data_IF_137151867834
#
_entry.id   IF_137151867834
#
_cell.length_a   1.000
_cell.length_b   1.000
_cell.length_c   1.000
_cell.angle_alpha   90.00
_cell.angle_beta   90.00
_cell.angle_gamma   90.00
#
_symmetry.space_group_name_H-M   'P 1'
#
loop_
_entity.id
_entity.type
_entity.pdbx_description
1 polymer ?
#
# COMPACT_ATOMS: atom_id res chain seq x y z
N UNK A 1 16.29 -15.39 11.50
CA UNK A 1 15.92 -15.28 10.54
C UNK A 1 15.14 -13.73 11.33
N UNK A 2 15.22 -12.69 11.04
CA UNK A 2 14.41 -11.44 12.13
C UNK A 2 13.88 -10.73 10.77
N UNK A 3 12.91 -10.87 9.83
CA UNK A 3 12.62 -10.07 8.71
C UNK A 3 11.91 -8.46 9.55
N UNK A 4 12.63 -7.35 9.29
CA UNK A 4 12.40 -6.17 10.10
C UNK A 4 11.21 -5.85 9.77
N UNK A 5 10.38 -5.22 10.96
CA UNK A 5 9.00 -5.09 11.14
C UNK A 5 8.77 -4.11 9.72
N UNK A 6 7.87 -4.46 9.02
CA UNK A 6 7.30 -4.01 8.01
C UNK A 6 6.24 -2.89 8.59
N UNK A 7 6.89 -1.83 8.84
CA UNK A 7 6.02 -0.63 8.77
C UNK A 7 4.34 -0.13 8.21
N UNK A 8 3.71 -0.85 8.35
CA UNK A 8 2.42 -0.80 7.74
C UNK A 8 2.15 0.75 7.97
N UNK A 9 2.85 1.35 7.38
CA UNK A 9 2.33 2.63 6.98
C UNK A 9 0.60 3.09 6.84
N UNK A 10 -0.26 2.70 7.44
CA UNK A 10 -2.15 2.43 7.38
C UNK A 10 -2.18 3.54 7.56
N UNK A 11 -2.84 4.10 5.83
CA UNK A 11 -3.64 5.72 5.57
C UNK A 11 -4.77 5.62 6.18
N UNK A 12 -5.50 6.81 7.00
CA UNK A 12 -6.92 6.56 7.64
C UNK A 12 -7.75 5.73 6.87
N UNK A 13 -8.01 4.97 6.14
CA UNK A 13 -9.17 4.48 5.70
C UNK A 13 -8.35 3.04 5.10
N UNK A 14 -9.58 1.98 4.63
CA UNK A 14 -9.65 0.77 4.77
C UNK A 14 -8.49 0.30 3.63
N UNK A 15 -7.94 0.50 3.37
CA UNK A 15 -6.95 0.45 2.45
C UNK A 15 -5.06 0.39 2.47
N UNK A 16 -4.74 -0.77 2.46
CA UNK A 16 -3.25 -1.11 2.84
C UNK A 16 -2.84 -1.75 1.57
N UNK A 17 -1.41 -1.34 1.10
CA UNK A 17 -0.50 -1.72 0.39
C UNK A 17 0.24 -3.23 0.96
N UNK A 18 0.69 -4.00 0.58
CA UNK A 18 1.74 -5.63 1.11
C UNK A 18 2.55 -5.77 0.35
N UNK A 19 3.34 -5.84 0.33
CA UNK A 19 4.36 -6.94 -0.61
C UNK A 19 4.33 -8.01 -0.09
N UNK A 20 4.02 -8.76 -1.57
CA UNK A 20 4.66 -10.37 -1.22
C UNK A 20 5.02 -10.97 -2.18
N UNK A 21 6.28 -11.91 -2.22
CA UNK A 21 7.11 -12.61 -3.59
C UNK A 21 7.07 -11.18 -4.12
N UNK A 22 6.86 -11.11 -5.25
CA UNK A 22 7.58 -10.31 -6.46
C UNK A 22 6.28 -9.15 -7.10
N UNK A 23 5.42 -9.27 -6.13
CA UNK A 23 4.25 -8.07 -6.34
C UNK A 23 3.70 -7.10 -4.78
N UNK A 24 3.25 -6.36 -5.47
CA UNK A 24 2.40 -5.23 -4.29
C UNK A 24 1.17 -5.35 -4.44
N UNK A 25 0.48 -5.89 -3.35
CA UNK A 25 -1.15 -6.01 -3.19
C UNK A 25 -1.44 -5.04 -2.38
N UNK A 26 -2.87 -4.23 -3.40
CA UNK A 26 -3.82 -3.23 -2.82
C UNK A 26 -5.27 -3.90 -1.80
N UNK A 27 -5.15 -4.07 -0.53
CA UNK A 27 -6.64 -4.71 -0.18
C UNK A 27 -7.41 -3.96 0.56
N UNK A 28 -8.24 -5.12 0.65
CA UNK A 28 -9.47 -3.47 2.08
C UNK A 28 -9.49 -4.65 3.17
N UNK A 29 -9.06 -3.50 4.06
CA UNK A 29 -9.36 -4.91 5.42
C UNK A 29 -10.58 -4.73 6.43
N UNK A 30 -11.38 -3.72 5.84
CA UNK A 30 -12.72 -3.11 6.89
C UNK A 30 -13.78 -3.25 6.34
N UNK A 31 -14.03 -3.68 5.12
CA UNK A 31 -15.26 -4.23 4.72
C UNK A 31 -15.75 -5.35 4.07
N UNK A 32 -14.97 -5.84 3.33
CA UNK A 32 -14.72 -6.89 2.53
C UNK A 32 -14.60 -8.25 2.65
N UNK A 33 -13.75 -8.17 3.82
CA UNK A 33 -12.21 -9.41 4.16
C UNK A 33 -11.21 -9.02 3.34
N UNK A 34 -10.36 -9.84 3.62
CA UNK A 34 -8.59 -9.76 3.27
C UNK A 34 -8.50 -9.92 1.20
N UNK A 35 -9.67 -9.25 0.71
CA UNK A 35 -9.56 -9.54 -1.08
C UNK A 35 -8.09 -8.41 -1.42
N UNK A 36 -7.40 -8.84 -2.25
CA UNK A 36 -6.79 -8.17 -3.25
C UNK A 36 -7.83 -7.46 -4.31
N UNK A 37 -7.56 -6.43 -4.17
CA UNK A 37 -8.07 -5.42 -5.23
C UNK A 37 -7.63 -4.86 -6.81
N UNK A 38 -6.07 -5.07 -6.27
CA UNK A 38 -5.40 -4.90 -7.28
C UNK A 38 -3.39 -5.27 -6.93
N UNK A 39 -2.92 -5.36 -8.30
CA UNK A 39 -1.52 -5.95 -7.79
C UNK A 39 -0.62 -5.20 -8.90
N UNK A 40 0.86 -5.23 -8.64
CA UNK A 40 1.38 -4.75 -9.44
C UNK A 40 2.64 -5.20 -9.37
N UNK A 41 3.65 -5.33 -10.31
CA UNK A 41 4.91 -5.72 -9.90
C UNK A 41 6.14 -4.95 -9.36
N UNK A 42 7.13 -5.68 -8.82
CA UNK A 42 7.38 -5.15 -7.18
C UNK A 42 8.05 -4.02 -7.81
N UNK A 43 8.78 -3.75 -9.27
CA UNK A 43 8.84 -2.11 -9.80
C UNK A 43 7.78 -1.42 -9.98
N UNK A 44 7.06 -1.56 -9.96
CA UNK A 44 6.21 -0.51 -9.63
C UNK A 44 5.43 -0.32 -8.18
N UNK A 45 6.54 -0.16 -7.64
CA UNK A 45 6.62 0.11 -5.74
C UNK A 45 5.42 1.67 -5.94
N UNK A 46 5.97 2.62 -6.83
CA UNK A 46 5.30 3.94 -6.30
C UNK A 46 3.19 3.89 -7.28
N UNK A 47 2.81 3.19 -7.93
CA UNK A 47 2.22 3.13 -8.55
C UNK A 47 0.99 2.67 -7.45
N UNK A 48 1.89 1.47 -6.79
CA UNK A 48 0.77 0.77 -5.99
C UNK A 48 0.42 1.42 -4.56
N UNK A 49 1.40 2.69 -3.97
CA UNK A 49 1.22 3.30 -2.58
C UNK A 49 0.64 4.63 -3.25
N UNK A 50 0.62 5.36 -4.33
CA UNK A 50 0.27 6.47 -4.55
C UNK A 50 -1.89 5.84 -4.77
N UNK A 51 -1.97 5.10 -5.62
CA UNK A 51 -3.51 4.34 -5.64
C UNK A 51 -3.39 4.22 -4.46
N UNK A 52 -3.01 3.91 -3.23
CA UNK A 52 -3.45 3.19 -2.11
C UNK A 52 -3.70 4.58 -1.15
N UNK A 53 -2.84 5.38 -1.59
CA UNK A 53 -3.06 7.16 -0.55
C UNK A 53 -4.33 7.65 -1.16
N UNK A 54 -4.42 7.56 -2.65
CA UNK A 54 -5.43 8.25 -3.30
C UNK A 54 -6.88 7.32 -2.62
N UNK A 55 -7.41 6.26 -2.39
CA UNK A 55 -8.31 5.56 -2.01
C UNK A 55 -8.43 5.44 -0.24
N UNK A 56 -7.62 6.44 0.04
CA UNK A 56 -7.60 6.70 1.35
C UNK A 56 -7.58 8.57 1.56
N UNK A 57 -7.64 9.01 0.71
CA UNK A 57 -8.32 10.74 0.51
C UNK A 57 -6.62 11.32 0.75
N UNK A 58 -5.87 10.61 0.55
CA UNK A 58 -4.28 11.39 1.06
C UNK A 58 -4.16 12.08 -0.57
N UNK A 59 -3.36 13.45 -0.36
CA UNK A 59 -3.27 13.67 -1.65
C UNK A 59 -1.80 13.49 -2.56
N UNK A 60 -2.11 13.40 -3.65
CA UNK A 60 -0.52 11.86 -4.05
C UNK A 60 0.88 12.48 -4.06
N UNK A 61 0.93 13.95 -4.02
CA UNK A 61 2.09 15.00 -3.42
C UNK A 61 2.45 14.26 -2.11
N UNK A 62 1.55 14.42 -1.12
CA UNK A 62 1.55 13.99 0.05
C UNK A 62 2.32 12.56 0.53
N UNK A 63 1.63 11.56 -0.17
CA UNK A 63 2.19 10.50 -0.55
C UNK A 63 3.60 10.50 -0.60
N UNK A 64 3.71 10.94 -2.18
CA UNK A 64 5.62 11.12 -2.51
C UNK A 64 6.37 11.38 -1.18
N UNK A 65 5.86 12.35 -0.80
CA UNK A 65 6.63 13.05 0.76
C UNK A 65 6.62 11.56 1.31
N UNK A 66 5.92 10.90 1.87
CA UNK A 66 6.27 9.76 3.06
C UNK A 66 7.03 8.42 2.09
N UNK A 67 6.91 8.46 0.59
CA UNK A 67 7.44 7.35 0.14
C UNK A 67 8.97 7.57 0.03
N UNK A 68 9.66 8.68 0.02
CA UNK A 68 11.20 8.99 -0.26
C UNK A 68 11.96 9.06 1.39
N UNK A 69 11.05 9.21 2.29
CA UNK A 69 11.78 9.03 3.41
C UNK A 69 12.16 7.35 3.87
#
# INVERSE_FOLDING_TARGET
MSQPPVLAFVPRRGFTVRHIGDVWQLRNTRHYGPQVLNEWPRSQRRDAFEHCYRLNGVDPDEALAVMGS
#
